data_IF_558537374832
#
_entry.id   IF_558537374832
#
_cell.length_a   1.000
_cell.length_b   1.000
_cell.length_c   1.000
_cell.angle_alpha   90.00
_cell.angle_beta   90.00
_cell.angle_gamma   90.00
#
_symmetry.space_group_name_H-M   'P 1'
#
loop_
_entity.id
_entity.type
_entity.pdbx_description
1 polymer ?
#
# COMPACT_ATOMS: atom_id res chain seq x y z
N UNK A 1 -33.40 -16.36 -10.41
CA UNK A 1 -32.48 -16.48 -9.85
C UNK A 1 -31.45 -16.24 -11.05
N UNK A 2 -31.36 -14.95 -10.76
CA UNK A 2 -30.03 -14.40 -12.28
C UNK A 2 -29.59 -13.52 -12.01
N UNK A 3 -29.13 -12.74 -10.30
CA UNK A 3 -28.98 -11.29 -10.04
C UNK A 3 -27.82 -11.32 -8.56
N UNK A 4 -27.79 -12.61 -8.63
CA UNK A 4 -26.54 -12.82 -7.02
C UNK A 4 -25.36 -13.03 -7.48
N UNK A 5 -24.70 -12.80 -8.91
CA UNK A 5 -22.94 -13.50 -9.26
C UNK A 5 -22.70 -12.07 -9.81
N UNK A 6 -23.09 -10.89 -10.09
CA UNK A 6 -21.99 -9.69 -10.65
C UNK A 6 -21.68 -8.82 -9.83
N UNK A 7 -22.32 -8.46 -8.31
CA UNK A 7 -21.15 -7.73 -7.38
C UNK A 7 -20.97 -7.79 -6.19
N UNK A 8 -20.07 -8.63 -5.47
CA UNK A 8 -19.59 -8.58 -4.59
C UNK A 8 -18.16 -8.29 -4.17
N UNK A 9 -17.86 -7.46 -5.27
CA UNK A 9 -16.72 -6.44 -5.01
C UNK A 9 -16.58 -5.37 -3.89
N UNK A 10 -16.78 -6.03 -3.01
CA UNK A 10 -17.15 -5.06 -1.73
C UNK A 10 -16.94 -3.56 -1.89
N UNK A 11 -17.87 -2.59 -1.44
CA UNK A 11 -18.26 -1.17 -1.73
C UNK A 11 -16.56 -0.45 -1.15
N UNK A 12 -16.03 -1.02 -0.37
CA UNK A 12 -14.67 -0.90 0.37
C UNK A 12 -13.87 -0.59 -0.67
N UNK A 13 -13.92 -1.41 -1.91
CA UNK A 13 -12.64 -1.25 -3.24
C UNK A 13 -13.30 -0.19 -3.87
N UNK A 14 -14.42 0.19 -4.35
CA UNK A 14 -15.06 1.11 -4.96
C UNK A 14 -15.03 2.45 -4.85
N UNK A 15 -14.79 2.48 -2.73
CA UNK A 15 -14.30 4.04 -2.26
C UNK A 15 -12.88 4.07 -2.74
N UNK A 16 -12.09 3.13 -2.45
CA UNK A 16 -10.94 3.22 -2.64
C UNK A 16 -10.34 3.98 -4.13
N UNK A 17 -11.25 3.29 -5.11
CA UNK A 17 -10.97 3.21 -6.20
C UNK A 17 -11.45 4.95 -7.49
N UNK A 18 -12.79 5.10 -6.13
CA UNK A 18 -13.19 6.86 -6.34
C UNK A 18 -12.20 8.09 -5.46
N UNK A 19 -11.66 7.43 -4.86
CA UNK A 19 -10.97 8.73 -3.98
C UNK A 19 -9.36 9.16 -4.88
N UNK A 20 -9.06 8.71 -5.57
CA UNK A 20 -8.09 8.81 -6.17
C UNK A 20 -8.28 8.39 -7.88
N UNK A 21 -8.89 9.55 -8.50
CA UNK A 21 -9.31 10.26 -9.91
C UNK A 21 -7.79 10.31 -10.35
N UNK A 22 -6.66 10.11 -10.78
CA UNK A 22 -5.13 10.01 -11.10
C UNK A 22 -5.05 8.56 -11.80
N UNK A 23 -5.05 8.65 -13.33
CA UNK A 23 -4.61 7.78 -13.97
C UNK A 23 -3.34 7.15 -14.35
N UNK A 24 -2.47 7.72 -13.01
CA UNK A 24 -1.26 7.08 -13.03
C UNK A 24 -1.50 6.07 -11.54
N UNK A 25 -2.56 5.98 -10.93
CA UNK A 25 -2.44 5.11 -10.11
C UNK A 25 -2.08 3.31 -10.16
N UNK A 26 -2.45 3.11 -11.44
CA UNK A 26 -2.60 1.50 -12.09
C UNK A 26 -1.38 0.72 -11.78
N UNK A 27 -0.21 1.54 -12.69
CA UNK A 27 0.82 1.42 -12.69
C UNK A 27 1.68 1.27 -11.45
N UNK A 28 1.33 2.41 -10.66
CA UNK A 28 1.74 2.37 -9.18
C UNK A 28 1.61 1.41 -8.59
N UNK A 29 -0.34 0.85 -8.87
CA UNK A 29 -0.83 0.08 -7.84
C UNK A 29 -0.39 -1.62 -8.12
N UNK A 30 0.22 -1.63 -9.67
CA UNK A 30 0.95 -2.82 -10.03
C UNK A 30 2.16 -3.03 -9.43
N UNK A 31 3.04 -1.77 -9.66
CA UNK A 31 4.14 -2.42 -9.14
C UNK A 31 4.71 -2.06 -7.49
N UNK A 32 3.41 -1.81 -6.68
CA UNK A 32 3.36 -2.17 -5.55
C UNK A 32 2.97 -3.30 -5.34
N UNK A 33 2.26 -3.91 -6.29
CA UNK A 33 1.86 -5.92 -5.96
C UNK A 33 3.05 -6.60 -6.26
N UNK A 34 4.04 -6.49 -7.49
CA UNK A 34 5.19 -6.73 -7.60
C UNK A 34 6.00 -7.02 -6.93
N UNK A 35 6.18 -5.32 -5.66
CA UNK A 35 7.36 -5.47 -4.93
C UNK A 35 6.88 -6.18 -3.54
N UNK A 36 5.72 -6.54 -3.55
CA UNK A 36 5.15 -7.34 -2.22
C UNK A 36 5.30 -8.64 -2.34
N UNK A 37 5.09 -9.04 -3.35
CA UNK A 37 4.86 -10.68 -4.05
C UNK A 37 6.69 -10.82 -4.02
N UNK A 38 7.54 -9.95 -4.58
CA UNK A 38 9.02 -10.27 -4.24
C UNK A 38 9.36 -10.00 -2.83
N UNK A 39 8.59 -9.21 -2.05
CA UNK A 39 9.12 -9.58 -0.57
C UNK A 39 8.99 -10.42 0.46
N UNK A 40 7.79 -11.11 -0.18
CA UNK A 40 7.06 -12.07 0.85
C UNK A 40 8.16 -13.36 -0.14
N UNK A 41 8.25 -13.23 -1.24
CA UNK A 41 8.93 -14.70 -1.88
C UNK A 41 10.30 -14.77 -0.89
N UNK A 42 10.88 -13.32 -0.81
CA UNK A 42 12.49 -13.21 -0.34
C UNK A 42 12.43 -13.77 1.25
N UNK A 43 11.18 -13.04 2.05
CA UNK A 43 10.90 -13.36 3.55
C UNK A 43 9.89 -14.29 3.49
N UNK A 44 10.04 -15.57 3.22
CA UNK A 44 8.71 -16.10 3.80
C UNK A 44 8.34 -16.43 5.15
N UNK A 45 8.78 -16.20 6.11
CA UNK A 45 8.72 -15.89 7.51
C UNK A 45 7.36 -14.61 8.11
N UNK A 46 7.92 -13.81 7.18
CA UNK A 46 7.24 -12.99 7.50
C UNK A 46 5.43 -12.65 7.28
N UNK A 47 4.73 -12.36 7.62
CA UNK A 47 3.34 -12.32 7.31
C UNK A 47 3.32 -11.49 6.01
N UNK A 48 2.41 -11.77 5.12
CA UNK A 48 2.44 -10.72 4.36
C UNK A 48 1.54 -9.46 3.93
N UNK A 49 0.84 -9.40 5.57
CA UNK A 49 0.42 -7.94 5.96
C UNK A 49 1.32 -7.22 6.25
N UNK A 50 2.25 -7.75 7.43
CA UNK A 50 3.24 -6.96 7.77
C UNK A 50 4.56 -6.12 6.92
N UNK A 51 4.81 -6.94 5.79
CA UNK A 51 4.91 -6.82 4.27
C UNK A 51 4.63 -5.66 3.82
N UNK A 52 3.26 -5.91 3.43
CA UNK A 52 2.33 -4.83 2.65
C UNK A 52 3.06 -3.43 3.73
N UNK A 53 2.43 -3.38 5.00
CA UNK A 53 2.58 -2.25 5.95
C UNK A 53 3.44 -1.38 6.03
N UNK A 54 4.64 -2.21 5.77
CA UNK A 54 5.65 -1.63 6.02
C UNK A 54 6.29 -0.94 4.62
N UNK A 55 6.03 -1.49 3.38
CA UNK A 55 6.37 -1.07 2.07
C UNK A 55 5.04 0.23 2.01
N UNK A 56 3.53 0.27 2.38
CA UNK A 56 3.20 1.70 2.60
C UNK A 56 3.95 2.94 3.08
N UNK A 57 4.09 2.43 4.63
CA UNK A 57 4.62 3.37 5.47
C UNK A 57 6.08 3.79 4.91
N UNK A 58 6.75 2.78 4.11
CA UNK A 58 8.22 3.57 3.15
C UNK A 58 7.89 4.16 2.14
N UNK A 59 6.64 4.23 1.51
CA UNK A 59 6.03 4.98 0.26
C UNK A 59 6.01 6.51 0.82
N UNK A 60 4.89 6.83 1.92
CA UNK A 60 4.29 7.60 3.06
C UNK A 60 5.68 8.48 2.75
N UNK A 61 6.38 7.58 3.62
CA UNK A 61 8.14 8.32 4.14
C UNK A 61 8.82 9.14 3.14
N UNK A 62 8.87 8.29 1.71
CA UNK A 62 9.69 9.09 0.54
C UNK A 62 8.53 10.35 0.60
N UNK A 63 7.46 10.43 0.71
CA UNK A 63 6.56 11.53 0.09
C UNK A 63 6.58 12.96 0.79
N UNK A 64 6.72 12.17 1.99
CA UNK A 64 6.86 13.64 2.77
C UNK A 64 8.36 14.24 3.22
N UNK A 65 9.42 13.55 2.42
CA UNK A 65 10.27 14.05 2.38
C UNK A 65 11.08 13.60 4.48
N UNK A 66 12.54 13.74 3.95
CA UNK A 66 13.28 13.84 5.31
C UNK A 66 13.26 14.38 6.24
N UNK A 67 13.46 14.57 7.48
CA UNK A 67 13.34 15.28 8.40
C UNK A 67 14.22 15.22 9.38
N UNK A 68 15.03 15.97 9.55
CA UNK A 68 16.72 16.08 10.28
C UNK A 68 16.43 16.14 11.55
N UNK A 69 16.83 14.93 12.13
CA UNK A 69 17.00 14.99 13.54
C UNK A 69 17.24 15.61 14.58
N UNK A 70 16.74 16.24 15.33
CA UNK A 70 17.04 17.50 16.19
C UNK A 70 17.56 16.68 17.38
N UNK A 71 18.84 16.25 18.15
CA UNK A 71 19.00 16.29 19.06
C UNK A 71 18.52 16.31 20.61
N UNK A 72 17.88 16.14 21.47
CA UNK A 72 17.64 17.07 22.71
C UNK A 72 18.71 17.37 23.48
N UNK A 73 19.02 18.60 23.58
CA UNK A 73 20.35 19.10 24.37
C UNK A 73 20.22 18.69 25.82
N UNK A 74 21.13 17.95 26.04
CA UNK A 74 21.22 17.42 27.69
C UNK A 74 21.43 18.80 28.35
N UNK A 75 20.60 19.73 29.18
CA UNK A 75 20.58 19.93 30.58
C UNK A 75 21.37 19.82 31.76
#
# INVERSE_FOLDING_TARGET
MSQLVHLNLSGHMLALLRKESNIHAIDQQVNFWVRLGKACIENPELPTTFVAECLTSLSEAKSKGFIPFIPRATD
#
